data_IF_647262684147
#
_entry.id   IF_647262684147
#
_cell.length_a   1.000
_cell.length_b   1.000
_cell.length_c   1.000
_cell.angle_alpha   90.00
_cell.angle_beta   90.00
_cell.angle_gamma   90.00
#
_symmetry.space_group_name_H-M   'P 1'
#
loop_
_entity.id
_entity.type
_entity.pdbx_description
1 polymer ?
#
# COMPACT_ATOMS: atom_id res chain seq x y z
N UNK A 1 -25.73 6.55 -13.32
CA UNK A 1 -24.84 7.25 -12.17
C UNK A 1 -23.42 7.77 -12.50
N UNK A 2 -23.71 8.85 -12.58
CA UNK A 2 -22.18 9.80 -13.31
C UNK A 2 -21.23 9.69 -12.07
N UNK A 3 -20.06 9.42 -12.73
CA UNK A 3 -18.89 9.58 -11.77
C UNK A 3 -18.73 10.79 -10.92
N UNK A 4 -18.79 11.00 -9.50
CA UNK A 4 -18.48 12.02 -9.02
C UNK A 4 -17.43 12.82 -9.09
N UNK A 5 -17.25 13.85 -10.02
CA UNK A 5 -16.59 14.42 -10.34
C UNK A 5 -15.50 15.49 -9.36
N UNK A 6 -14.92 14.81 -8.93
CA UNK A 6 -13.84 15.20 -7.96
C UNK A 6 -12.48 14.51 -7.85
N UNK A 7 -11.31 14.78 -7.06
CA UNK A 7 -10.11 14.50 -6.79
C UNK A 7 -10.25 12.86 -6.28
N UNK A 8 -9.48 12.10 -6.74
CA UNK A 8 -9.72 10.62 -6.07
C UNK A 8 -8.11 10.12 -5.41
N UNK A 9 -7.98 9.84 -4.41
CA UNK A 9 -6.82 9.62 -3.31
C UNK A 9 -6.58 7.70 -3.32
N UNK A 10 -5.86 7.65 -4.30
CA UNK A 10 -5.60 6.47 -3.94
C UNK A 10 -4.46 5.97 -2.54
N UNK A 11 -4.72 5.07 -1.37
CA UNK A 11 -4.09 5.34 -0.42
C UNK A 11 -3.44 3.43 -0.30
N UNK A 12 -2.45 3.58 0.38
CA UNK A 12 -1.80 1.91 1.13
C UNK A 12 -1.29 2.49 2.36
N UNK A 13 -0.92 1.81 3.21
CA UNK A 13 -0.73 1.77 4.40
C UNK A 13 0.35 0.81 5.09
N UNK A 14 1.59 0.74 5.63
CA UNK A 14 2.23 -0.52 6.03
C UNK A 14 1.91 -0.26 7.16
N UNK A 15 1.79 -1.34 8.34
CA UNK A 15 1.61 -2.66 9.42
C UNK A 15 3.02 -2.88 9.89
N UNK A 16 3.02 -2.30 11.63
CA UNK A 16 3.91 -3.01 12.40
C UNK A 16 3.39 -3.76 13.21
N UNK A 17 3.79 -4.93 13.83
CA UNK A 17 3.24 -5.43 14.94
C UNK A 17 4.54 -5.29 15.85
N UNK A 18 3.95 -4.52 17.35
CA UNK A 18 4.71 -4.25 18.52
C UNK A 18 5.12 -5.53 18.84
N UNK A 19 6.81 -5.60 18.77
CA UNK A 19 7.80 -6.51 18.73
C UNK A 19 7.19 -7.33 20.18
N UNK A 20 7.86 -8.23 20.73
CA UNK A 20 7.14 -8.97 21.89
C UNK A 20 5.97 -9.16 22.55
N UNK A 21 5.00 -8.48 21.85
CA UNK A 21 3.65 -8.46 21.79
C UNK A 21 2.45 -9.74 21.52
N UNK A 22 3.09 -10.33 20.94
CA UNK A 22 2.91 -11.71 19.78
C UNK A 22 1.64 -11.17 19.06
N UNK A 23 1.99 -10.59 18.34
CA UNK A 23 1.22 -9.87 17.32
C UNK A 23 -0.33 -9.30 17.71
N UNK A 24 -0.32 -9.03 19.39
CA UNK A 24 -1.70 -8.23 20.23
C UNK A 24 -1.88 -6.81 19.88
N UNK A 25 -0.36 -5.81 19.93
CA UNK A 25 -0.41 -4.70 19.46
C UNK A 25 0.16 -4.49 17.81
N UNK A 26 -1.22 -3.78 16.82
CA UNK A 26 -0.90 -4.01 15.68
C UNK A 26 -0.93 -2.25 15.15
N UNK A 27 0.35 -1.16 14.60
CA UNK A 27 -0.14 0.11 14.67
C UNK A 27 0.22 0.70 13.06
N UNK A 28 -0.58 1.67 12.34
CA UNK A 28 0.47 1.70 11.22
C UNK A 28 1.54 2.34 11.39
N UNK A 29 2.64 2.34 10.54
CA UNK A 29 4.25 3.14 10.70
C UNK A 29 4.83 3.84 9.12
N UNK A 30 3.48 3.51 8.20
CA UNK A 30 3.66 4.73 7.17
C UNK A 30 2.30 4.88 6.19
N UNK A 31 1.95 6.10 5.94
CA UNK A 31 0.91 6.08 5.31
C UNK A 31 1.40 7.08 3.69
N UNK A 32 1.06 6.16 2.56
CA UNK A 32 1.17 6.59 1.03
C UNK A 32 -0.01 7.33 0.58
N UNK A 33 -0.15 8.10 -0.27
CA UNK A 33 -1.11 8.72 -0.61
C UNK A 33 -1.05 9.71 -1.91
N UNK A 34 -1.76 8.76 -3.21
CA UNK A 34 -1.43 9.48 -4.83
C UNK A 34 -2.87 10.08 -4.77
N UNK A 35 -3.06 11.55 -4.58
CA UNK A 35 -4.44 12.37 -5.14
C UNK A 35 -4.25 12.59 -6.45
N UNK A 36 -5.69 11.78 -7.32
CA UNK A 36 -5.04 12.65 -9.39
C UNK A 36 -6.55 13.39 -9.06
N UNK A 37 -6.50 14.12 -9.82
CA UNK A 37 -7.69 15.01 -10.60
C UNK A 37 -7.80 14.75 -12.02
N UNK A 38 -8.79 14.11 -12.32
CA UNK A 38 -9.09 13.52 -13.45
C UNK A 38 -9.45 14.54 -14.49
N UNK A 39 -9.84 15.96 -14.06
CA UNK A 39 -9.92 16.96 -15.24
C UNK A 39 -8.73 17.39 -15.33
N UNK A 40 -7.77 17.53 -14.63
CA UNK A 40 -6.63 18.17 -14.91
C UNK A 40 -5.67 17.14 -15.59
N UNK A 41 -5.53 16.02 -15.30
CA UNK A 41 -4.95 14.68 -15.96
C UNK A 41 -3.66 14.85 -14.34
N UNK A 42 -3.32 15.64 -13.50
CA UNK A 42 -2.66 15.14 -12.24
C UNK A 42 -2.56 14.91 -10.87
N UNK A 43 -1.18 14.40 -10.93
CA UNK A 43 -1.17 13.29 -9.58
C UNK A 43 -0.44 14.50 -8.44
N UNK A 44 -0.81 13.76 -7.41
CA UNK A 44 -0.05 14.87 -6.52
C UNK A 44 0.37 13.86 -5.11
N UNK A 45 1.52 13.78 -4.68
CA UNK A 45 1.55 12.66 -3.71
C UNK A 45 2.38 13.31 -2.06
N UNK A 46 1.53 12.18 -1.66
CA UNK A 46 1.77 13.13 0.11
C UNK A 46 2.05 11.80 0.42
N UNK A 47 2.90 11.47 1.97
CA UNK A 47 3.28 10.30 2.92
C UNK A 47 3.51 10.63 4.24
N UNK A 48 3.76 9.60 5.22
CA UNK A 48 4.29 10.21 6.58
C UNK A 48 4.39 8.40 7.09
N UNK A 49 6.10 8.49 7.79
CA UNK A 49 6.18 7.93 8.37
C UNK A 49 5.41 8.04 10.21
N UNK A 50 4.65 7.45 10.87
CA UNK A 50 4.57 7.52 11.89
C UNK A 50 5.83 7.12 12.95
N UNK A 51 6.80 7.98 13.29
CA UNK A 51 8.09 7.93 13.60
C UNK A 51 8.00 7.48 15.65
N UNK A 52 7.46 6.70 15.82
CA UNK A 52 7.43 6.17 17.37
C UNK A 52 8.40 5.23 17.77
N UNK A 53 9.39 5.73 18.85
CA UNK A 53 10.39 4.97 19.13
C UNK A 53 9.89 3.24 20.01
N UNK A 54 9.46 2.53 19.32
CA UNK A 54 9.07 1.45 19.24
C UNK A 54 9.66 0.10 18.10
N UNK A 55 10.17 -0.67 18.59
CA UNK A 55 10.72 -2.24 17.98
C UNK A 55 8.67 -2.22 17.39
N UNK A 56 9.04 -2.71 15.93
CA UNK A 56 8.20 -3.48 15.16
C UNK A 56 8.74 -4.54 14.72
N UNK A 57 8.03 -6.01 14.30
CA UNK A 57 8.26 -6.95 13.33
C UNK A 57 7.38 -6.17 12.04
N UNK A 58 8.64 -6.33 11.59
CA UNK A 58 8.90 -6.34 9.70
C UNK A 58 8.39 -7.87 9.10
N UNK A 59 7.73 -7.82 8.10
CA UNK A 59 7.91 -8.74 7.11
C UNK A 59 8.13 -8.37 6.24
N UNK A 60 9.03 -8.97 5.23
CA UNK A 60 9.50 -8.73 3.97
C UNK A 60 8.89 -10.06 3.28
N UNK A 61 8.37 -9.51 2.16
CA UNK A 61 8.32 -10.99 1.53
C UNK A 61 9.09 -10.81 0.39
N UNK A 62 9.78 -11.67 -0.18
CA UNK A 62 10.79 -11.76 -1.31
C UNK A 62 10.10 -12.46 -2.25
N UNK A 63 10.24 -12.14 -3.62
CA UNK A 63 9.24 -12.08 -4.96
C UNK A 63 10.72 -12.76 -6.01
N UNK A 64 10.01 -12.88 -6.66
CA UNK A 64 10.70 -13.29 -8.62
C UNK A 64 10.19 -12.26 -9.54
N UNK A 65 10.86 -11.94 -10.57
CA UNK A 65 11.02 -11.21 -11.30
C UNK A 65 9.21 -10.98 -12.26
N UNK A 66 8.61 -12.49 -11.66
CA UNK A 66 7.43 -12.24 -12.46
C UNK A 66 6.22 -11.82 -11.12
N UNK A 67 7.37 -11.14 -9.72
CA UNK A 67 6.12 -10.79 -8.29
C UNK A 67 5.41 -12.26 -7.82
N UNK A 68 6.33 -13.14 -8.22
CA UNK A 68 5.74 -14.82 -6.73
C UNK A 68 6.58 -14.72 -6.21
N UNK A 69 6.00 -14.78 -4.83
CA UNK A 69 6.10 -14.77 -3.52
C UNK A 69 7.31 -16.17 -3.41
N UNK A 70 8.81 -15.92 -3.42
CA UNK A 70 9.46 -17.00 -2.95
C UNK A 70 9.70 -17.40 -1.76
N UNK A 71 9.58 -16.12 -0.92
CA UNK A 71 9.99 -16.60 0.72
C UNK A 71 9.22 -15.22 1.68
N UNK A 72 9.09 -15.19 2.80
CA UNK A 72 9.22 -14.04 3.85
C UNK A 72 10.11 -14.04 5.25
N UNK A 73 10.74 -12.98 5.13
CA UNK A 73 11.67 -12.80 6.10
C UNK A 73 11.01 -11.67 7.26
N UNK A 74 11.28 -12.31 8.48
CA UNK A 74 10.84 -11.35 9.83
C UNK A 74 11.92 -11.13 10.59
N UNK A 75 12.04 -9.20 10.43
CA UNK A 75 13.02 -8.37 10.82
C UNK A 75 12.02 -7.71 12.01
N UNK A 76 13.10 -7.05 12.78
CA UNK A 76 12.65 -5.70 13.77
C UNK A 76 13.37 -5.08 13.88
N UNK A 77 12.29 -3.66 13.86
CA UNK A 77 12.60 -2.01 13.16
C UNK A 77 12.21 -1.20 14.16
N UNK A 78 13.03 -0.08 14.34
CA UNK A 78 12.11 1.25 15.44
C UNK A 78 12.37 2.24 14.16
N UNK A 79 10.69 2.61 14.16
CA UNK A 79 10.86 3.52 13.07
C UNK A 79 10.77 5.05 13.54
N UNK A 80 11.18 5.02 15.11
CA UNK A 80 11.53 6.48 15.87
C UNK A 80 12.68 6.97 15.68
N UNK A 81 13.37 5.74 15.63
CA UNK A 81 15.10 5.69 15.54
C UNK A 81 15.83 5.79 13.71
N UNK A 82 14.73 5.36 13.25
CA UNK A 82 15.19 4.86 12.17
C UNK A 82 16.31 3.68 11.73
N UNK A 83 16.07 3.04 12.96
CA UNK A 83 16.36 1.54 12.49
C UNK A 83 16.03 0.20 12.22
N UNK A 84 16.32 -0.28 11.07
CA UNK A 84 15.78 -1.59 10.76
C UNK A 84 16.80 -2.91 10.21
N UNK A 85 16.29 -4.52 10.25
CA UNK A 85 16.96 -5.12 10.02
C UNK A 85 17.28 -5.74 11.54
N UNK A 86 16.97 -5.59 12.75
CA UNK A 86 17.79 -5.83 13.76
C UNK A 86 16.80 -7.50 13.61
N UNK A 87 17.68 -8.65 14.44
CA UNK A 87 17.76 -9.47 14.35
C UNK A 87 15.96 -10.15 15.33
N UNK A 88 15.15 -10.72 14.91
CA UNK A 88 14.08 -11.49 15.10
C UNK A 88 14.06 -12.43 16.17
N UNK A 89 13.93 -11.88 17.53
CA UNK A 89 13.67 -13.71 18.54
C UNK A 89 12.51 -13.74 18.86
N UNK A 90 11.94 -15.18 18.35
CA UNK A 90 10.23 -15.34 18.37
C UNK A 90 10.21 -15.58 20.44
N UNK A 91 10.83 -16.05 20.95
CA UNK A 91 11.05 -15.83 22.74
C UNK A 91 11.24 -14.20 23.61
N UNK A 92 10.95 -13.50 22.58
CA UNK A 92 11.27 -12.02 22.96
C UNK A 92 9.82 -11.79 24.03
N UNK A 93 9.67 -11.30 24.91
CA UNK A 93 8.53 -10.53 25.59
C UNK A 93 8.39 -9.09 25.97
N UNK A 94 7.56 -8.40 25.49
CA UNK A 94 7.53 -7.45 26.78
C UNK A 94 7.26 -7.73 28.00
N UNK A 95 7.70 -7.10 29.38
CA UNK A 95 7.18 -7.01 30.62
C UNK A 95 5.98 -5.68 30.68
N UNK A 96 5.24 -6.21 31.61
CA UNK A 96 4.25 -4.82 32.25
C UNK A 96 4.50 -3.44 31.46
N UNK A 97 5.50 -3.04 31.86
CA UNK A 97 5.62 -1.24 31.47
C UNK A 97 5.87 -1.04 29.97
N UNK A 98 6.57 -2.31 29.43
CA UNK A 98 6.55 -2.38 28.10
C UNK A 98 5.75 -2.07 27.41
N UNK A 99 4.27 -3.43 27.80
CA UNK A 99 3.13 -2.83 27.41
C UNK A 99 2.41 -2.11 27.29
N UNK A 100 2.52 -1.41 28.63
CA UNK A 100 1.54 -0.21 28.53
C UNK A 100 2.56 0.99 27.41
N UNK A 101 3.90 0.82 27.33
CA UNK A 101 4.27 1.95 26.56
C UNK A 101 3.96 1.35 25.03
N UNK A 102 3.86 0.25 24.71
CA UNK A 102 3.43 -0.45 23.29
C UNK A 102 2.06 0.11 23.08
N UNK A 103 1.19 0.24 23.97
CA UNK A 103 -0.18 0.42 23.75
C UNK A 103 -0.62 1.89 23.65
N UNK A 104 0.40 2.70 24.30
CA UNK A 104 0.67 4.28 24.19
C UNK A 104 1.01 4.83 22.92
N UNK A 105 2.16 3.89 22.20
CA UNK A 105 2.75 4.01 21.00
C UNK A 105 1.55 3.98 19.88
N UNK A 106 1.15 2.79 20.09
CA UNK A 106 -0.30 2.48 18.75
C UNK A 106 -1.09 3.48 19.05
N UNK A 107 -1.59 3.92 20.29
CA UNK A 107 -2.82 4.64 20.19
C UNK A 107 -2.13 6.25 19.29
N UNK A 108 -1.02 6.32 20.02
CA UNK A 108 -0.57 7.58 19.51
C UNK A 108 -0.25 7.81 18.02
N UNK A 109 0.05 6.81 17.50
CA UNK A 109 -0.01 6.24 15.79
C UNK A 109 -1.44 6.22 15.11
N UNK A 110 -2.28 5.58 16.03
CA UNK A 110 -3.55 5.90 14.98
C UNK A 110 -4.48 7.53 15.23
N UNK A 111 -3.74 8.34 16.60
CA UNK A 111 -4.35 9.76 16.28
C UNK A 111 -3.55 10.49 15.44
N UNK A 112 -2.18 10.29 14.86
CA UNK A 112 -1.25 11.05 14.01
C UNK A 112 -1.81 10.81 12.85
N UNK A 113 -2.08 8.91 11.99
CA UNK A 113 -3.21 8.89 11.08
C UNK A 113 -4.68 9.62 11.07
N UNK A 114 -5.23 9.55 12.03
CA UNK A 114 -6.18 10.60 12.07
C UNK A 114 -5.66 12.26 11.57
N UNK A 115 -4.99 12.57 12.19
CA UNK A 115 -4.68 14.09 11.72
C UNK A 115 -3.58 13.83 10.16
N UNK A 116 -3.41 13.16 9.77
CA UNK A 116 -2.81 12.84 8.66
C UNK A 116 -3.94 12.81 7.51
N UNK A 117 -4.93 12.51 7.88
CA UNK A 117 -6.31 11.90 6.99
C UNK A 117 -7.24 13.74 6.98
N UNK A 118 -7.52 14.35 7.79
CA UNK A 118 -7.56 15.23 7.96
C UNK A 118 -7.19 16.62 7.44
N UNK A 119 -5.64 16.37 7.36
CA UNK A 119 -4.54 17.33 6.41
C UNK A 119 -4.68 17.22 5.08
N UNK A 120 -5.09 15.67 4.80
CA UNK A 120 -5.03 15.29 3.22
C UNK A 120 -6.46 15.99 3.01
N UNK A 121 -7.55 15.81 3.82
CA UNK A 121 -8.86 16.19 3.17
C UNK A 121 -9.19 17.50 3.09
N UNK A 122 -8.47 18.26 4.08
CA UNK A 122 -8.45 20.05 4.01
C UNK A 122 -7.92 20.83 2.69
N UNK A 123 -6.71 19.97 2.54
CA UNK A 123 -5.72 20.09 1.16
C UNK A 123 -6.32 19.51 -0.49
N UNK A 124 -6.84 18.48 -0.42
CA UNK A 124 -6.77 17.91 -1.51
C UNK A 124 -8.29 17.37 -1.75
N UNK A 125 -9.26 17.85 -0.78
CA UNK A 125 -10.72 17.35 -0.96
C UNK A 125 -10.96 16.31 -1.90
N UNK A 126 -11.01 15.22 -1.48
CA UNK A 126 -11.04 13.90 -2.49
C UNK A 126 -12.53 13.97 -2.52
N UNK A 127 -12.89 13.25 -3.51
CA UNK A 127 -14.71 12.72 -3.31
C UNK A 127 -14.59 11.02 -3.29
N UNK A 128 -13.45 10.64 -3.82
CA UNK A 128 -13.20 9.20 -3.23
C UNK A 128 -11.81 8.51 -3.05
N UNK A 129 -12.20 7.68 -2.09
CA UNK A 129 -10.97 6.47 -1.93
C UNK A 129 -10.57 5.58 -2.17
N UNK A 130 -9.72 5.30 -3.22
CA UNK A 130 -9.30 3.62 -3.45
C UNK A 130 -8.22 2.95 -2.94
N UNK A 131 -8.65 1.71 -2.46
CA UNK A 131 -7.49 0.79 -1.82
C UNK A 131 -7.13 -0.39 -2.93
N UNK A 132 -5.96 -0.81 -2.82
CA UNK A 132 -5.74 -2.50 -3.38
C UNK A 132 -6.99 -3.46 -2.27
N UNK A 133 -6.70 -3.72 -1.36
CA UNK A 133 -7.12 -4.24 -0.73
C UNK A 133 -7.76 -4.12 0.95
N UNK A 134 -8.77 -3.12 0.32
CA UNK A 134 -9.33 -2.39 1.61
C UNK A 134 -9.64 -2.33 3.15
N UNK A 135 -9.45 -3.74 3.53
CA UNK A 135 -9.78 -4.41 4.52
C UNK A 135 -8.89 -4.38 5.68
N UNK A 136 -7.56 -3.46 5.58
CA UNK A 136 -7.09 -3.49 6.78
C UNK A 136 -7.02 -1.77 7.46
N UNK A 137 -7.09 -1.34 6.05
CA UNK A 137 -6.71 -0.12 5.77
C UNK A 137 -8.13 0.73 6.08
N UNK A 138 -9.28 0.41 5.78
CA UNK A 138 -10.69 0.88 6.59
C UNK A 138 -10.60 0.06 8.27
N UNK A 139 -9.98 -0.64 8.26
CA UNK A 139 -10.02 -1.01 9.90
C UNK A 139 -9.09 0.02 10.56
N UNK A 140 -8.17 0.24 9.95
CA UNK A 140 -7.49 1.42 10.98
C UNK A 140 -8.07 2.95 10.74
N UNK A 141 -8.48 3.37 9.59
CA UNK A 141 -8.85 4.67 9.77
C UNK A 141 -10.69 4.67 10.61
N UNK A 142 -11.14 3.53 10.72
CA UNK A 142 -12.12 3.49 11.61
C UNK A 142 -11.56 3.52 13.19
N UNK A 143 -10.60 2.72 13.30
CA UNK A 143 -9.67 2.96 14.50
C UNK A 143 -9.11 4.04 15.06
N UNK A 144 -8.75 4.95 13.86
CA UNK A 144 -8.28 5.91 13.84
C UNK A 144 -9.44 7.22 14.05
N UNK A 145 -10.31 7.06 13.92
CA UNK A 145 -12.09 7.70 14.03
C UNK A 145 -12.09 8.71 12.54
N UNK A 146 -11.13 8.13 11.50
CA UNK A 146 -11.69 9.00 10.62
C UNK A 146 -12.96 7.95 9.55
N UNK A 147 -13.82 8.87 9.74
CA UNK A 147 -15.23 8.17 8.66
C UNK A 147 -14.94 8.45 7.04
N UNK A 148 -14.92 7.07 6.76
CA UNK A 148 -15.21 6.93 5.74
C UNK A 148 -16.74 7.27 4.74
N UNK A 149 -17.90 7.16 5.62
CA UNK A 149 -19.05 7.14 5.41
C UNK A 149 -19.62 8.15 4.03
N UNK A 150 -18.92 9.63 4.23
CA UNK A 150 -19.36 10.36 3.11
C UNK A 150 -18.53 10.16 1.77
N UNK A 151 -17.36 9.43 1.35
CA UNK A 151 -16.94 9.32 0.23
C UNK A 151 -17.07 7.83 -0.54
N UNK A 152 -17.12 7.68 -1.97
CA UNK A 152 -17.02 6.64 -2.38
C UNK A 152 -16.02 5.93 -2.18
N UNK A 153 -16.05 4.67 -1.88
CA UNK A 153 -14.75 3.71 -1.58
C UNK A 153 -14.69 2.23 -2.47
N UNK A 154 -13.35 2.39 -3.22
CA UNK A 154 -12.73 1.34 -4.13
C UNK A 154 -12.35 0.44 -3.48
N UNK A 155 -12.38 -1.11 -3.90
CA UNK A 155 -11.67 -2.38 -3.79
C UNK A 155 -10.98 -2.74 -5.07
N UNK A 156 -10.07 -2.14 -5.39
CA UNK A 156 -9.26 -2.34 -6.73
C UNK A 156 -8.62 -3.67 -7.15
N UNK A 157 -8.25 -4.44 -6.05
CA UNK A 157 -7.91 -5.53 -6.14
C UNK A 157 -8.95 -6.66 -6.28
N UNK A 158 -10.21 -6.40 -6.01
CA UNK A 158 -11.65 -7.40 -6.18
C UNK A 158 -12.22 -6.92 -7.34
N UNK A 159 -12.05 -5.42 -7.88
CA UNK A 159 -12.72 -5.21 -9.53
C UNK A 159 -11.46 -5.81 -10.34
N UNK A 160 -10.64 -5.71 -10.26
CA UNK A 160 -9.30 -5.96 -11.46
C UNK A 160 -9.26 -8.11 -11.03
N UNK A 161 -9.62 -8.64 -9.58
CA UNK A 161 -9.69 -9.94 -9.81
C UNK A 161 -10.73 -10.39 -10.29
N UNK A 162 -11.60 -9.84 -10.22
CA UNK A 162 -13.45 -9.65 -10.76
C UNK A 162 -13.29 -9.98 -12.00
N UNK A 163 -12.57 -9.05 -12.98
CA UNK A 163 -12.56 -8.52 -14.47
C UNK A 163 -11.67 -9.79 -14.64
N UNK A 164 -10.19 -10.36 -14.34
CA UNK A 164 -9.46 -11.25 -14.95
C UNK A 164 -10.14 -13.16 -14.23
N UNK A 165 -11.75 -13.27 -14.13
CA UNK A 165 -11.74 -14.32 -13.43
C UNK A 165 -11.55 -15.09 -12.39
N UNK A 166 -10.11 -14.44 -11.55
CA UNK A 166 -9.32 -15.08 -10.38
C UNK A 166 -10.37 -15.25 -9.17
N UNK A 167 -9.88 -16.88 -9.04
CA UNK A 167 -10.02 -17.16 -7.70
C UNK A 167 -9.42 -16.79 -6.81
N UNK A 168 -8.20 -16.20 -6.60
CA UNK A 168 -7.21 -16.24 -5.62
C UNK A 168 -7.02 -14.40 -5.85
N UNK A 169 -6.48 -13.87 -5.09
CA UNK A 169 -6.51 -12.31 -4.93
C UNK A 169 -5.07 -12.27 -5.10
N UNK A 170 -5.24 -11.19 -6.39
CA UNK A 170 -3.90 -10.56 -7.12
C UNK A 170 -3.01 -9.70 -6.15
N UNK A 171 -1.83 -10.09 -6.21
CA UNK A 171 -1.13 -9.04 -5.15
C UNK A 171 -0.25 -7.69 -6.01
N UNK A 172 -0.27 -7.10 -5.28
CA UNK A 172 0.74 -5.76 -6.28
C UNK A 172 1.60 -5.72 -6.86
N UNK A 173 2.36 -6.75 -6.44
CA UNK A 173 3.81 -7.32 -6.95
C UNK A 173 3.55 -7.62 -8.45
N UNK A 174 2.08 -8.95 -8.40
CA UNK A 174 1.85 -9.18 -10.21
C UNK A 174 1.21 -8.21 -10.75
N UNK A 175 0.17 -7.29 -10.27
CA UNK A 175 -0.29 -6.06 -10.40
C UNK A 175 0.90 -5.45 -11.37
N UNK A 176 1.71 -4.96 -10.55
CA UNK A 176 2.87 -4.05 -10.90
C UNK A 176 3.66 -4.47 -11.90
N UNK A 177 3.76 -6.25 -12.03
CA UNK A 177 4.04 -6.36 -13.08
C UNK A 177 3.57 -6.00 -15.08
N UNK A 178 2.37 -6.50 -14.40
CA UNK A 178 1.10 -6.86 -15.91
C UNK A 178 1.44 -5.46 -16.57
N UNK A 179 1.19 -3.86 -15.28
CA UNK A 179 0.95 -2.79 -16.10
C UNK A 179 2.67 -2.28 -16.30
N UNK A 180 3.60 -3.03 -16.65
CA UNK A 180 4.89 -2.45 -16.60
C UNK A 180 5.37 -1.00 -15.40
N UNK A 181 5.06 -1.28 -14.47
CA UNK A 181 5.38 -0.04 -13.66
C UNK A 181 6.86 -0.22 -13.46
N UNK A 182 7.32 1.20 -13.73
CA UNK A 182 8.62 1.65 -13.25
C UNK A 182 8.87 3.09 -12.80
N UNK A 183 9.83 3.23 -12.09
CA UNK A 183 10.23 4.58 -11.58
C UNK A 183 11.61 5.02 -11.86
N UNK A 184 11.46 6.26 -12.10
CA UNK A 184 13.03 7.11 -13.18
C UNK A 184 12.69 7.91 -13.33
N UNK A 185 13.60 8.77 -13.58
CA UNK A 185 13.84 10.39 -14.36
C UNK A 185 12.83 11.28 -13.55
N UNK A 186 12.49 11.28 -12.62
CA UNK A 186 11.53 12.06 -11.96
C UNK A 186 10.46 11.93 -12.61
N UNK A 187 9.86 10.77 -12.85
CA UNK A 187 8.54 10.60 -12.88
C UNK A 187 7.84 8.40 -12.45
N UNK A 188 6.81 8.55 -11.79
CA UNK A 188 6.11 7.24 -12.19
C UNK A 188 5.79 6.85 -13.32
N UNK A 189 5.66 5.39 -14.16
CA UNK A 189 5.27 5.23 -14.96
C UNK A 189 4.53 3.83 -15.35
N UNK A 190 3.67 3.25 -16.24
CA UNK A 190 3.02 1.76 -16.68
C UNK A 190 3.23 2.14 -18.21
N UNK A 191 2.49 1.33 -18.75
CA UNK A 191 2.42 1.05 -20.03
C UNK A 191 2.17 2.19 -21.29
N UNK A 192 0.78 2.66 -20.57
CA UNK A 192 0.42 4.16 -21.30
C UNK A 192 0.73 5.17 -20.80
N UNK A 193 0.85 4.87 -19.15
CA UNK A 193 0.65 6.31 -18.85
C UNK A 193 2.17 6.57 -18.09
N UNK A 194 2.35 8.29 -17.89
CA UNK A 194 3.61 8.79 -16.64
C UNK A 194 3.01 10.17 -16.70
N UNK A 195 3.46 10.29 -15.16
CA UNK A 195 3.11 11.30 -14.16
C UNK A 195 4.61 11.56 -13.29
N UNK A 196 4.62 12.62 -13.34
CA UNK A 196 5.82 13.74 -12.98
C UNK A 196 5.94 13.22 -11.02
N UNK A 197 6.93 13.32 -10.59
CA UNK A 197 7.55 12.99 -8.74
C UNK A 197 7.86 14.11 -8.90
N UNK A 198 7.98 14.68 -7.58
CA UNK A 198 8.61 15.78 -6.97
C UNK A 198 9.58 14.74 -6.10
N UNK A 199 10.79 15.37 -6.48
CA UNK A 199 12.71 14.89 -6.21
C UNK A 199 12.38 14.52 -4.44
N UNK A 200 11.33 14.92 -3.61
CA UNK A 200 11.74 14.79 -2.08
C UNK A 200 10.92 13.38 -2.12
N UNK A 201 9.99 12.73 -2.98
CA UNK A 201 9.18 11.42 -2.88
C UNK A 201 10.01 10.47 -3.63
N UNK A 202 11.19 10.47 -4.43
CA UNK A 202 11.92 9.68 -5.41
C UNK A 202 12.23 7.97 -4.37
N UNK A 203 12.93 8.75 -2.88
CA UNK A 203 13.53 7.88 -2.28
C UNK A 203 12.24 6.86 -1.62
N UNK A 204 10.67 7.31 -1.80
CA UNK A 204 9.66 6.89 -0.54
C UNK A 204 8.91 5.80 -2.13
N UNK A 205 9.45 5.58 -2.78
CA UNK A 205 8.69 5.25 -4.52
C UNK A 205 9.15 3.83 -4.44
N UNK A 206 9.77 3.20 -3.80
CA UNK A 206 10.52 1.75 -3.45
C UNK A 206 9.52 1.11 -3.34
N UNK A 207 9.42 -0.31 -4.00
CA UNK A 207 8.14 -1.65 -3.61
C UNK A 207 8.39 -1.58 -2.04
N UNK A 208 7.37 -1.82 -1.24
CA UNK A 208 6.77 -1.95 0.19
C UNK A 208 7.31 -0.59 1.39
N UNK A 209 7.39 0.18 0.50
CA UNK A 209 6.94 2.19 0.95
C UNK A 209 5.50 2.34 0.33
N UNK A 210 4.70 2.82 1.53
CA UNK A 210 3.43 3.00 1.40
C UNK A 210 3.04 3.89 -0.03
N UNK A 211 4.08 5.08 0.14
CA UNK A 211 3.89 5.33 -1.13
C UNK A 211 4.31 5.39 -2.83
N UNK A 212 5.04 5.11 -2.53
CA UNK A 212 5.77 3.63 -3.95
C UNK A 212 4.29 2.51 -3.88
N UNK A 213 3.22 2.13 -3.12
CA UNK A 213 2.79 1.11 -3.25
C UNK A 213 1.22 1.91 -3.51
N UNK A 214 1.06 3.22 -3.02
CA UNK A 214 -0.22 4.19 -3.05
C UNK A 214 0.20 4.70 -5.08
N UNK A 215 1.73 4.70 -5.38
CA UNK A 215 1.31 4.66 -6.47
C UNK A 215 1.17 3.96 -7.68
N UNK A 216 1.34 2.73 -7.14
CA UNK A 216 1.90 1.25 -7.80
C UNK A 216 -0.32 1.04 -7.95
N UNK A 217 -0.80 1.30 -7.28
CA UNK A 217 -2.37 1.13 -6.87
C UNK A 217 -3.19 2.09 -8.04
N UNK A 218 -2.20 3.53 -8.08
CA UNK A 218 -2.69 4.93 -8.79
C UNK A 218 -2.81 4.48 -10.45
N UNK A 219 -1.63 3.85 -10.55
CA UNK A 219 -1.11 3.69 -12.26
C UNK A 219 -1.70 2.51 -12.51
N UNK A 220 -2.01 1.08 -11.69
CA UNK A 220 -2.83 0.01 -11.69
C UNK A 220 -4.47 0.95 -12.51
N UNK A 221 -5.15 1.65 -11.75
CA UNK A 221 -6.34 2.46 -11.50
C UNK A 221 -6.55 3.05 -12.89
N UNK A 222 -5.47 3.84 -13.43
CA UNK A 222 -5.62 4.16 -14.56
C UNK A 222 -5.44 3.32 -15.71
N UNK A 223 -4.56 1.95 -15.83
CA UNK A 223 -4.74 0.71 -17.17
C UNK A 223 -5.44 0.36 -16.69
N UNK A 224 -6.68 0.08 -15.63
CA UNK A 224 -7.33 -0.85 -15.28
C UNK A 224 -8.78 0.52 -16.00
N UNK A 225 -9.14 1.17 -15.34
CA UNK A 225 -9.90 1.80 -16.08
C UNK A 225 -10.04 2.50 -17.37
N UNK A 226 -8.82 3.50 -17.74
CA UNK A 226 -9.29 4.05 -19.14
C UNK A 226 -8.12 3.39 -19.94
N UNK A 227 -7.54 2.32 -20.14
CA UNK A 227 -6.94 1.33 -20.90
C UNK A 227 -7.29 0.04 -20.79
N UNK A 228 -8.58 -0.15 -20.11
CA UNK A 228 -9.11 -1.61 -19.67
C UNK A 228 -8.58 -2.86 -21.06
N UNK A 229 -8.93 -2.83 -22.52
CA UNK A 229 -8.96 -3.47 -23.13
C UNK A 229 -7.10 -4.00 -23.24
N UNK A 230 -6.33 -2.76 -23.54
CA UNK A 230 -4.56 -3.53 -23.20
C UNK A 230 -4.74 -4.08 -21.82
N UNK A 231 -5.03 -3.50 -21.12
CA UNK A 231 -5.13 -4.46 -19.91
C UNK A 231 -5.57 -5.18 -19.81
N UNK A 232 -6.45 -5.78 -20.30
CA UNK A 232 -6.90 -7.41 -20.15
C UNK A 232 -6.00 -7.88 -20.91
N UNK A 233 -5.58 -7.97 -22.40
CA UNK A 233 -4.45 -8.39 -23.17
C UNK A 233 -3.11 -8.77 -22.36
N UNK A 234 -2.49 -7.80 -21.47
CA UNK A 234 -1.46 -8.07 -20.83
C UNK A 234 -1.66 -8.87 -19.77
N UNK A 235 -2.59 -8.24 -19.38
CA UNK A 235 -3.03 -9.64 -17.55
C UNK A 235 -2.81 -11.09 -18.50
N UNK A 236 -3.46 -11.22 -19.47
CA UNK A 236 -3.61 -12.58 -20.01
C UNK A 236 -2.27 -13.38 -20.79
N UNK A 237 -1.55 -11.90 -21.30
CA UNK A 237 0.14 -12.16 -21.43
C UNK A 237 1.14 -12.64 -20.25
N UNK A 238 0.83 -12.14 -19.59
CA UNK A 238 1.60 -12.42 -18.20
C UNK A 238 1.26 -14.05 -17.69
N UNK A 239 -0.28 -13.99 -17.21
CA UNK A 239 -0.51 -15.24 -16.93
C UNK A 239 0.07 -16.60 -17.88
N UNK A 240 -0.57 -16.39 -19.11
CA UNK A 240 0.43 -17.51 -20.18
C UNK A 240 2.04 -17.30 -19.74
N UNK A 241 2.64 -16.56 -19.20
CA UNK A 241 3.75 -16.59 -19.61
C UNK A 241 3.87 -17.26 -17.65
N UNK A 242 3.01 -17.05 -16.57
CA UNK A 242 3.08 -17.76 -15.65
C UNK A 242 3.16 -19.23 -15.13
N UNK A 243 1.92 -19.23 -16.22
CA UNK A 243 1.36 -20.74 -15.98
C UNK A 243 2.27 -21.58 -17.24
N UNK A 244 3.12 -21.32 -18.03
CA UNK A 244 3.99 -22.12 -18.80
C UNK A 244 5.30 -22.10 -17.96
N UNK A 245 5.22 -21.58 -16.73
CA UNK A 245 6.61 -20.99 -15.58
C UNK A 245 6.69 -22.67 -14.99
N UNK A 246 5.12 -23.22 -14.21
CA UNK A 246 5.08 -23.97 -13.63
C UNK A 246 5.76 -25.27 -13.96
N UNK A 247 7.09 -25.61 -13.85
CA UNK A 247 8.11 -26.33 -13.56
C UNK A 247 7.69 -26.40 -12.01
N UNK A 248 7.44 -27.52 -11.83
CA UNK A 248 7.51 -28.51 -10.37
C UNK A 248 6.36 -27.60 -9.33
N UNK A 249 5.99 -28.80 -7.94
CA UNK A 249 4.96 -29.27 -8.25
C UNK A 249 3.78 -28.91 -6.62
N UNK A 250 2.48 -28.72 -7.31
CA UNK A 250 1.54 -29.21 -6.02
C UNK A 250 1.85 -30.23 -4.97
N UNK A 251 1.81 -30.10 -4.19
CA UNK A 251 1.69 -30.82 -3.30
C UNK A 251 1.91 -29.61 -2.02
#
# INVERSE_FOLDING_TARGET
>A
MEPEEGPVAFIDMEFGHVYGTHRKIVMPIEVGVVTYDPVADCAAFVGRTFAHDLEVEIWRSSTDNLGRRTGVMTTVANPGQGTGGLPYDPRFRLNRAGWREARAAAASSFADLALFMDALCARHDPAAFTFFARSMECRALDRAGFDLGPYACTDLQREVGAALGMKNFLSLDRAGCIIGFGKGAGAIRSKHYRYPVPDRYSPFLSPHRAVGDAARIFLLAREFYASRESFLEEAEAYFSVCDGTSACPRA
#
